data_IF_944449086004
#
_entry.id   IF_944449086004
#
_cell.length_a   1.000
_cell.length_b   1.000
_cell.length_c   1.000
_cell.angle_alpha   90.00
_cell.angle_beta   90.00
_cell.angle_gamma   90.00
#
_symmetry.space_group_name_H-M   'P 1'
#
loop_
_entity.id
_entity.type
_entity.pdbx_description
1 polymer ?
#
# COMPACT_ATOMS: atom_id res chain seq x y z
N UNK A 1 -41.90 -3.31 -40.76
CA UNK A 1 -41.09 -4.44 -40.42
C UNK A 1 -39.77 -3.45 -39.99
N UNK A 2 -38.68 -3.47 -39.21
CA UNK A 2 -37.13 -2.86 -38.95
C UNK A 2 -37.17 -1.72 -38.43
N UNK A 3 -38.09 -1.33 -37.71
CA UNK A 3 -37.67 -0.01 -36.74
C UNK A 3 -37.49 -0.12 -35.31
N UNK A 4 -37.95 -1.65 -35.09
CA UNK A 4 -37.79 -2.70 -33.87
C UNK A 4 -36.51 -2.98 -33.82
N UNK A 5 -36.05 -3.77 -34.94
CA UNK A 5 -34.64 -3.83 -35.21
C UNK A 5 -33.48 -3.12 -34.96
N UNK A 6 -33.70 -1.76 -35.73
CA UNK A 6 -32.80 -0.64 -35.85
C UNK A 6 -32.96 -0.38 -34.31
N UNK A 7 -33.94 0.13 -33.51
CA UNK A 7 -33.67 0.30 -31.62
C UNK A 7 -33.09 -0.54 -30.91
N UNK A 8 -33.27 -1.87 -31.20
CA UNK A 8 -32.23 -3.62 -30.76
C UNK A 8 -30.68 -3.05 -30.98
N UNK A 9 -30.41 -2.68 -32.16
CA UNK A 9 -28.89 -2.54 -32.33
C UNK A 9 -28.44 -1.03 -32.09
N UNK A 10 -29.27 -0.08 -31.42
CA UNK A 10 -28.73 0.92 -30.69
C UNK A 10 -28.90 0.85 -29.22
N UNK A 11 -29.44 0.20 -28.29
CA UNK A 11 -29.44 -0.04 -27.47
C UNK A 11 -28.31 -1.33 -26.92
N UNK A 12 -28.24 -2.39 -28.45
CA UNK A 12 -27.17 -2.75 -27.94
C UNK A 12 -26.17 -2.39 -28.18
N UNK A 13 -25.61 -1.69 -29.08
CA UNK A 13 -24.35 -0.77 -29.37
C UNK A 13 -23.70 -0.21 -28.32
N UNK A 14 -25.04 0.48 -27.39
CA UNK A 14 -24.69 1.74 -26.66
C UNK A 14 -24.30 0.96 -25.02
N UNK A 15 -24.77 0.10 -24.65
CA UNK A 15 -24.43 -1.07 -23.93
C UNK A 15 -23.19 -2.05 -23.87
N UNK A 16 -22.59 -2.13 -25.15
CA UNK A 16 -21.04 -2.71 -25.73
C UNK A 16 -20.13 -1.59 -25.18
N UNK A 17 -20.69 -0.05 -25.94
CA UNK A 17 -19.77 1.00 -25.46
C UNK A 17 -19.71 1.57 -24.43
N UNK A 18 -20.68 1.33 -23.29
CA UNK A 18 -20.79 2.19 -21.86
C UNK A 18 -19.94 0.86 -21.58
N UNK A 19 -19.53 -0.38 -21.23
CA UNK A 19 -19.05 -1.53 -21.11
C UNK A 19 -17.55 -1.25 -21.00
N UNK A 20 -17.10 -0.96 -22.35
CA UNK A 20 -15.94 -1.06 -22.50
C UNK A 20 -15.54 0.51 -22.11
N UNK A 21 -16.06 1.53 -22.15
CA UNK A 21 -15.65 3.03 -21.38
C UNK A 21 -15.44 2.55 -19.91
N UNK A 22 -16.38 2.00 -19.19
CA UNK A 22 -16.45 1.34 -17.61
C UNK A 22 -15.28 0.58 -17.44
N UNK A 23 -14.69 -0.52 -18.19
CA UNK A 23 -13.46 -1.40 -18.16
C UNK A 23 -11.75 -0.33 -18.62
N UNK A 24 -12.12 0.43 -19.53
CA UNK A 24 -10.97 1.23 -19.81
C UNK A 24 -10.89 2.17 -18.64
N UNK A 25 -12.07 2.68 -17.98
CA UNK A 25 -11.58 3.92 -16.93
C UNK A 25 -10.93 2.98 -15.61
N UNK A 26 -11.50 1.93 -15.09
CA UNK A 26 -11.06 1.41 -14.29
C UNK A 26 -9.42 0.36 -14.67
N UNK A 27 -9.20 0.48 -15.51
CA UNK A 27 -7.52 -0.07 -16.05
C UNK A 27 -7.01 1.17 -16.39
N UNK A 28 -7.63 2.70 -16.54
CA UNK A 28 -6.77 3.51 -16.27
C UNK A 28 -6.54 3.92 -14.78
N UNK A 29 -7.67 4.35 -14.14
CA UNK A 29 -7.46 4.08 -12.45
C UNK A 29 -6.43 3.15 -12.06
N UNK A 30 -6.60 2.10 -12.54
CA UNK A 30 -5.17 1.49 -11.89
C UNK A 30 -4.27 1.50 -12.39
N UNK A 31 -3.81 2.05 -13.85
CA UNK A 31 -2.60 2.55 -14.00
C UNK A 31 -1.95 3.53 -13.22
N UNK A 32 -3.14 4.47 -13.02
CA UNK A 32 -2.76 6.29 -12.43
C UNK A 32 -2.51 5.44 -10.89
N UNK A 33 -2.97 4.38 -10.14
CA UNK A 33 -2.86 3.81 -9.39
C UNK A 33 -0.97 3.30 -9.19
N UNK A 34 -0.97 2.64 -10.14
CA UNK A 34 0.12 1.95 -10.54
C UNK A 34 1.52 2.96 -10.68
N UNK A 35 0.85 4.35 -11.53
CA UNK A 35 1.84 5.32 -11.36
C UNK A 35 2.44 5.72 -10.71
N UNK A 36 1.40 6.28 -9.79
CA UNK A 36 1.14 6.89 -8.32
C UNK A 36 2.19 6.44 -7.25
N UNK A 37 1.95 5.07 -7.31
CA UNK A 37 3.02 4.46 -6.52
C UNK A 37 3.57 3.68 -7.13
N UNK A 38 5.24 4.41 -8.14
CA UNK A 38 5.93 3.39 -7.98
C UNK A 38 5.85 2.42 -7.07
N UNK A 39 5.34 0.62 -6.99
CA UNK A 39 5.94 -0.52 -6.47
C UNK A 39 8.25 0.33 -6.48
N UNK A 40 7.97 0.79 -5.73
CA UNK A 40 9.88 1.09 -5.58
C UNK A 40 9.55 -0.31 -5.26
N UNK A 41 10.83 -1.43 -5.48
CA UNK A 41 11.51 -2.27 -5.96
C UNK A 41 11.49 -2.57 -4.39
N UNK A 42 10.81 -3.44 -3.46
CA UNK A 42 10.84 -3.98 -2.39
C UNK A 42 11.29 -5.14 -2.35
N UNK A 43 12.20 -5.09 -2.79
CA UNK A 43 13.63 -5.92 -2.26
C UNK A 43 13.25 -6.18 -0.86
N UNK A 44 13.32 -6.75 -1.06
CA UNK A 44 13.11 -7.67 0.95
C UNK A 44 14.03 -6.90 1.97
N UNK A 45 12.85 -6.22 2.68
CA UNK A 45 13.15 -5.74 4.11
C UNK A 45 14.17 -6.72 4.77
N UNK A 46 15.69 -6.67 4.84
CA UNK A 46 16.59 -7.30 5.25
C UNK A 46 16.44 -7.81 6.49
N UNK A 47 16.38 -8.40 6.85
CA UNK A 47 16.52 -8.88 8.54
C UNK A 47 17.64 -8.06 8.92
N UNK A 48 17.66 -7.52 10.49
CA UNK A 48 19.29 -6.87 10.42
C UNK A 48 19.54 -5.93 10.21
N UNK A 49 18.70 -5.14 9.43
CA UNK A 49 19.35 -3.74 8.86
C UNK A 49 18.28 -2.96 9.79
N UNK A 50 19.16 -1.65 9.76
CA UNK A 50 18.41 -0.37 10.72
C UNK A 50 17.84 0.82 9.55
N UNK A 51 16.71 1.09 9.86
CA UNK A 51 15.92 2.31 8.68
C UNK A 51 15.45 3.34 9.72
N UNK A 52 15.80 4.59 8.80
CA UNK A 52 15.00 5.93 9.63
C UNK A 52 13.61 5.71 8.73
N UNK A 53 12.73 5.71 9.94
CA UNK A 53 10.93 6.04 9.46
C UNK A 53 10.65 7.11 9.63
N UNK A 54 9.62 7.54 8.47
CA UNK A 54 9.19 9.00 9.34
C UNK A 54 7.70 8.56 8.70
N UNK A 55 6.59 8.95 9.83
CA UNK A 55 5.35 8.71 9.60
C UNK A 55 4.57 10.35 9.14
N UNK A 56 3.14 10.01 8.93
CA UNK A 56 2.57 10.89 8.25
C UNK A 56 1.97 12.38 9.21
N UNK A 57 2.44 12.20 10.36
CA UNK A 57 1.87 12.65 11.84
C UNK A 57 3.72 13.76 12.19
N UNK A 58 4.55 13.64 11.12
CA UNK A 58 5.98 13.82 11.43
C UNK A 58 6.87 13.77 11.99
N UNK A 59 6.34 12.48 12.96
CA UNK A 59 7.14 11.64 13.87
C UNK A 59 8.59 10.95 13.06
N UNK A 60 9.86 11.08 13.07
CA UNK A 60 10.94 10.00 12.82
C UNK A 60 11.57 8.98 13.63
N UNK A 61 11.03 7.75 13.10
CA UNK A 61 11.91 6.82 14.18
C UNK A 61 13.20 6.52 13.42
N UNK A 62 14.10 6.96 14.06
CA UNK A 62 15.49 6.96 13.38
C UNK A 62 16.07 5.20 14.01
N UNK A 63 16.79 4.69 13.05
CA UNK A 63 17.63 3.59 13.51
C UNK A 63 16.75 2.31 13.93
N UNK A 64 15.70 2.31 13.11
CA UNK A 64 14.78 1.42 13.65
C UNK A 64 14.53 0.09 13.30
N UNK A 65 14.85 -1.14 13.91
CA UNK A 65 14.75 -2.15 12.75
C UNK A 65 13.36 -2.75 12.54
N UNK A 66 12.88 -3.63 11.66
CA UNK A 66 12.07 -3.91 11.17
C UNK A 66 11.27 -5.29 11.66
N UNK A 67 10.62 -5.94 12.64
CA UNK A 67 10.84 -6.86 13.11
C UNK A 67 9.62 -7.46 11.87
N UNK A 68 9.22 -6.76 11.47
CA UNK A 68 7.21 -7.73 10.84
C UNK A 68 6.06 -6.86 11.07
N UNK A 69 5.24 -7.64 10.76
CA UNK A 69 3.71 -7.67 11.01
C UNK A 69 3.57 -8.15 12.30
N UNK A 70 2.70 -7.49 13.23
CA UNK A 70 2.07 -8.71 14.47
C UNK A 70 0.79 -9.24 14.32
N UNK A 71 1.27 -10.28 14.48
CA UNK A 71 0.36 -11.84 13.83
C UNK A 71 0.20 -12.23 15.30
N UNK A 72 -0.88 -13.12 15.19
CA UNK A 72 -1.39 -13.75 16.43
C UNK A 72 -1.96 -13.29 18.26
N UNK A 73 -1.27 -13.71 18.92
CA UNK A 73 -1.30 -12.91 20.49
C UNK A 73 -1.18 -11.68 20.27
N UNK A 74 -0.06 -11.37 20.07
CA UNK A 74 0.04 -9.79 19.78
C UNK A 74 -0.79 -8.79 18.92
N UNK A 75 -1.55 -9.16 18.24
CA UNK A 75 -2.51 -8.74 17.49
C UNK A 75 -3.73 -9.14 18.28
N UNK A 76 -3.98 -9.69 18.39
CA UNK A 76 -5.60 -9.64 20.08
C UNK A 76 -5.31 -9.30 21.10
N UNK A 77 -4.19 -8.49 21.58
CA UNK A 77 -3.97 -7.25 22.19
C UNK A 77 -3.73 -5.63 21.51
N UNK A 78 -3.85 -6.39 20.15
CA UNK A 78 -3.83 -4.07 19.56
C UNK A 78 -5.48 -4.19 19.21
N UNK A 79 -6.45 -4.76 19.95
CA UNK A 79 -7.73 -4.13 19.68
C UNK A 79 -8.59 -3.92 18.18
N UNK A 80 -8.23 -4.89 17.05
CA UNK A 80 -8.45 -4.63 15.72
C UNK A 80 -7.80 -3.66 15.18
N UNK A 81 -6.45 -3.00 15.66
CA UNK A 81 -5.67 -2.40 14.71
C UNK A 81 -4.85 -4.10 13.84
N UNK A 82 -6.06 -4.40 13.18
CA UNK A 82 -5.48 -5.30 11.90
C UNK A 82 -3.89 -5.00 11.38
N UNK A 83 -2.67 -5.89 10.93
CA UNK A 83 -1.67 -5.65 10.40
C UNK A 83 -1.12 -4.30 11.22
N UNK A 84 -0.43 -3.72 12.17
CA UNK A 84 0.99 -3.03 12.98
C UNK A 84 1.56 -3.52 12.22
N UNK A 85 2.62 -2.62 11.94
CA UNK A 85 4.34 -3.11 11.72
C UNK A 85 4.78 -2.98 13.03
N UNK A 86 5.81 -4.06 12.91
CA UNK A 86 6.30 -4.17 14.45
C UNK A 86 7.06 -3.29 14.12
N UNK A 87 8.21 -2.51 14.80
CA UNK A 87 9.82 -1.75 14.88
C UNK A 87 10.41 -2.13 16.08
N UNK A 88 11.43 -2.49 16.12
CA UNK A 88 12.73 -2.53 17.39
C UNK A 88 13.03 -1.37 17.16
N UNK A 89 13.34 -0.46 18.46
CA UNK A 89 13.69 1.01 18.87
C UNK A 89 15.22 -0.01 19.34
N UNK A 90 16.01 1.36 19.06
CA UNK A 90 17.65 0.95 19.11
C UNK A 90 17.69 1.30 20.51
N UNK A 91 17.08 1.84 21.81
CA UNK A 91 16.62 1.46 23.21
C UNK A 91 15.85 -0.02 23.62
N UNK A 92 15.35 -1.20 22.66
CA UNK A 92 15.16 -1.97 22.59
C UNK A 92 13.50 -2.12 22.84
N UNK A 93 12.57 -1.43 22.67
CA UNK A 93 11.24 -0.78 23.17
C UNK A 93 10.80 -0.77 21.52
N UNK A 94 9.46 -1.75 21.81
CA UNK A 94 9.08 -2.18 20.48
C UNK A 94 7.71 -1.06 20.05
N UNK A 95 7.87 -0.34 18.89
CA UNK A 95 7.11 0.83 18.51
C UNK A 95 5.82 -0.32 17.53
N UNK A 96 4.53 0.26 18.14
CA UNK A 96 3.68 -0.36 16.62
C UNK A 96 3.00 0.64 16.05
N UNK A 97 3.33 0.75 14.65
CA UNK A 97 3.09 1.52 14.23
C UNK A 97 1.91 1.12 12.60
N UNK A 98 0.79 1.61 12.30
CA UNK A 98 -0.28 1.60 11.31
C UNK A 98 0.54 1.59 9.78
N UNK A 99 0.90 0.51 9.08
CA UNK A 99 1.09 0.45 8.00
C UNK A 99 0.75 2.15 6.88
N UNK A 100 -0.57 2.25 6.96
CA UNK A 100 -1.11 3.16 6.02
C UNK A 100 -0.45 5.06 6.96
N UNK A 101 0.15 4.69 8.10
CA UNK A 101 0.61 6.25 8.64
C UNK A 101 1.93 6.53 8.05
N UNK A 102 3.01 5.21 7.09
CA UNK A 102 4.25 5.32 7.17
C UNK A 102 4.44 5.98 5.50
N UNK A 103 5.26 7.37 5.68
CA UNK A 103 5.63 8.29 4.53
C UNK A 103 6.97 7.83 4.08
N UNK A 104 7.64 7.55 4.66
CA UNK A 104 9.05 6.51 3.90
C UNK A 104 10.43 5.94 4.73
N UNK A 105 10.71 4.50 4.47
CA UNK A 105 11.74 4.07 5.24
C UNK A 105 12.89 4.16 4.27
N UNK A 106 13.99 4.56 4.71
CA UNK A 106 15.30 4.89 4.73
C UNK A 106 16.16 4.16 5.18
N UNK A 107 16.83 3.08 4.41
CA UNK A 107 17.82 2.19 4.52
C UNK A 107 19.11 3.43 5.63
N UNK A 108 19.21 3.21 7.12
CA UNK A 108 20.26 4.07 7.77
C UNK A 108 21.57 3.31 7.17
N UNK A 109 22.22 3.42 6.40
CA UNK A 109 23.76 3.28 6.49
C UNK A 109 23.97 3.45 7.55
N UNK A 110 25.24 2.20 8.40
CA UNK A 110 25.99 2.41 9.68
C UNK A 110 27.03 3.15 8.80
N UNK A 111 27.40 4.20 9.00
CA UNK A 111 28.57 4.84 8.44
C UNK A 111 29.95 3.80 9.59
N UNK A 112 30.48 2.78 9.12
CA UNK A 112 31.30 2.35 9.38
C UNK A 112 32.82 3.60 9.59
N UNK A 113 33.29 4.14 10.56
CA UNK A 113 34.67 4.50 10.34
C UNK A 113 36.12 3.69 10.69
#
# INVERSE_FOLDING_TARGET
MNTWLIIGVIVFSTLVCGSFQTCRSRKREQAWRKQAFPEAECSLIKEGCRYDIALSDGRTFRQAEILGTAQGKEAEFLFGYGSMLVLRLSDDRKAYVRQACIRCVIESKILED
#
